data_IF_232793727249
#
_entry.id   IF_232793727249
#
_cell.length_a   1.000
_cell.length_b   1.000
_cell.length_c   1.000
_cell.angle_alpha   90.00
_cell.angle_beta   90.00
_cell.angle_gamma   90.00
#
_symmetry.space_group_name_H-M   'P 1'
#
loop_
_entity.id
_entity.type
_entity.pdbx_description
1 polymer ?
#
# COMPACT_ATOMS: atom_id res chain seq x y z
N UNK A 1 -49.26 -77.44 76.94
CA UNK A 1 -47.50 -76.67 76.31
C UNK A 1 -46.65 -78.51 76.71
N UNK A 2 -46.52 -79.33 78.00
CA UNK A 2 -45.58 -80.06 78.55
C UNK A 2 -45.64 -81.74 77.59
N UNK A 3 -46.88 -82.09 76.65
CA UNK A 3 -46.87 -82.79 75.99
C UNK A 3 -45.59 -82.66 74.74
N UNK A 4 -45.52 -81.96 74.14
CA UNK A 4 -44.89 -81.26 72.95
C UNK A 4 -43.45 -81.21 73.30
N UNK A 5 -43.12 -80.70 73.97
CA UNK A 5 -41.44 -80.84 74.55
C UNK A 5 -41.04 -82.23 74.95
N UNK A 6 -41.81 -83.23 75.34
CA UNK A 6 -41.63 -84.70 75.27
C UNK A 6 -40.87 -85.35 74.52
N UNK A 7 -42.15 -85.27 73.45
CA UNK A 7 -42.20 -85.80 72.13
C UNK A 7 -40.95 -85.14 70.99
N UNK A 8 -40.68 -84.30 71.30
CA UNK A 8 -39.53 -83.68 70.27
C UNK A 8 -38.06 -84.21 71.06
N UNK A 9 -38.07 -84.06 72.35
CA UNK A 9 -37.03 -84.58 72.94
C UNK A 9 -36.51 -85.91 72.91
N UNK A 10 -37.16 -87.09 72.82
CA UNK A 10 -37.53 -88.25 72.26
C UNK A 10 -37.33 -88.31 70.63
N UNK A 11 -37.70 -87.63 69.82
CA UNK A 11 -37.27 -87.50 68.70
C UNK A 11 -35.77 -86.96 68.39
N UNK A 12 -35.32 -86.07 68.98
CA UNK A 12 -34.11 -85.41 68.65
C UNK A 12 -33.06 -86.55 69.65
N UNK A 13 -33.14 -87.00 70.04
CA UNK A 13 -32.26 -88.18 71.17
C UNK A 13 -32.31 -89.61 70.31
N UNK A 14 -33.21 -89.83 69.50
CA UNK A 14 -33.60 -90.72 68.26
C UNK A 14 -32.20 -89.90 67.01
N UNK A 15 -32.54 -89.03 66.77
CA UNK A 15 -31.74 -88.10 65.66
C UNK A 15 -30.33 -88.34 65.62
N UNK A 16 -29.87 -87.86 66.90
CA UNK A 16 -28.72 -87.71 67.63
C UNK A 16 -28.25 -88.22 69.05
N UNK A 17 -28.47 -90.00 68.62
CA UNK A 17 -27.91 -90.15 69.55
C UNK A 17 -26.23 -90.15 70.14
N UNK A 18 -25.80 -90.28 71.02
CA UNK A 18 -24.69 -90.22 71.94
C UNK A 18 -23.64 -91.12 71.28
N UNK A 19 -22.47 -90.63 70.44
CA UNK A 19 -21.69 -91.35 70.34
C UNK A 19 -20.10 -91.52 70.79
N UNK A 20 -19.67 -92.50 70.93
CA UNK A 20 -17.82 -92.45 71.50
C UNK A 20 -17.17 -92.84 70.49
N UNK A 21 -16.23 -91.48 69.94
CA UNK A 21 -15.20 -91.90 69.35
C UNK A 21 -14.02 -92.63 70.26
N UNK A 22 -13.60 -93.86 69.69
CA UNK A 22 -12.54 -94.66 70.63
C UNK A 22 -11.52 -94.20 69.89
N UNK A 23 -9.96 -93.86 70.48
CA UNK A 23 -8.47 -93.54 69.72
C UNK A 23 -7.83 -94.34 70.78
N UNK A 24 -6.97 -94.93 69.66
CA UNK A 24 -6.13 -95.58 70.10
C UNK A 24 -4.88 -95.62 70.08
N UNK A 25 -3.83 -94.75 70.54
CA UNK A 25 -2.88 -94.24 70.50
C UNK A 25 -1.83 -94.20 71.55
N UNK A 26 -0.17 -95.41 71.41
CA UNK A 26 0.45 -95.53 72.41
C UNK A 26 0.55 -96.44 73.27
N UNK A 27 -0.44 -97.02 73.64
CA UNK A 27 -0.80 -98.13 74.37
C UNK A 27 -1.99 -97.74 76.00
N UNK A 28 -2.46 -96.08 75.34
CA UNK A 28 -3.95 -95.67 76.06
C UNK A 28 -4.98 -95.60 75.27
N UNK A 29 -6.17 -95.77 75.86
CA UNK A 29 -7.27 -95.40 75.41
C UNK A 29 -7.75 -94.46 75.39
N UNK A 30 -8.16 -93.62 74.88
CA UNK A 30 -8.67 -92.21 75.19
C UNK A 30 -9.94 -92.51 74.37
N UNK A 31 -11.40 -91.80 74.91
CA UNK A 31 -12.59 -91.51 74.51
C UNK A 31 -12.65 -90.35 74.44
N UNK A 32 -13.60 -89.54 73.51
CA UNK A 32 -14.24 -88.98 73.34
C UNK A 32 -15.27 -89.12 72.89
N UNK A 33 -16.48 -88.17 73.82
CA UNK A 33 -18.14 -88.34 73.78
C UNK A 33 -18.32 -87.23 73.45
N UNK A 34 -19.30 -87.12 72.03
CA UNK A 34 -20.04 -86.41 70.96
C UNK A 34 -20.89 -86.49 72.09
N UNK A 35 -21.70 -85.42 72.50
CA UNK A 35 -23.25 -85.25 73.12
C UNK A 35 -23.79 -85.16 71.87
N UNK A 36 -25.55 -85.21 72.03
CA UNK A 36 -26.32 -85.17 71.43
C UNK A 36 -26.42 -83.93 70.35
N UNK A 37 -26.03 -82.67 71.41
CA UNK A 37 -26.01 -81.14 71.67
C UNK A 37 -25.22 -81.03 70.06
N UNK A 38 -23.41 -81.12 70.53
CA UNK A 38 -22.66 -81.25 69.59
C UNK A 38 -22.71 -81.44 68.29
N UNK A 39 -23.52 -82.67 67.73
CA UNK A 39 -23.50 -83.19 66.78
C UNK A 39 -24.40 -82.76 65.77
N UNK A 40 -25.61 -82.22 66.82
CA UNK A 40 -26.79 -80.86 66.21
C UNK A 40 -25.99 -80.02 65.12
N UNK A 41 -25.71 -79.25 67.11
CA UNK A 41 -24.50 -78.08 66.18
C UNK A 41 -23.39 -78.25 65.09
N UNK A 42 -23.19 -79.54 64.64
CA UNK A 42 -21.70 -79.54 63.79
C UNK A 42 -23.20 -79.94 62.43
N UNK A 43 -23.85 -81.04 62.66
CA UNK A 43 -24.91 -81.04 61.45
C UNK A 43 -25.67 -79.75 60.94
N UNK A 44 -25.91 -78.84 61.82
CA UNK A 44 -26.36 -77.38 61.50
C UNK A 44 -25.50 -76.69 60.46
N UNK A 45 -23.94 -76.70 61.19
CA UNK A 45 -23.09 -76.25 60.60
C UNK A 45 -22.96 -76.32 59.06
N UNK A 46 -22.97 -77.64 58.83
CA UNK A 46 -22.78 -78.41 57.65
C UNK A 46 -23.83 -78.38 56.57
N UNK A 47 -24.96 -78.31 57.00
CA UNK A 47 -26.34 -77.56 56.40
C UNK A 47 -26.50 -76.70 56.06
N UNK A 48 -25.56 -75.56 56.86
CA UNK A 48 -25.52 -73.58 56.52
C UNK A 48 -24.67 -73.46 55.33
N UNK A 49 -23.64 -74.49 55.55
CA UNK A 49 -22.19 -74.35 54.14
C UNK A 49 -23.09 -75.06 53.37
N UNK A 50 -23.34 -76.26 52.89
CA UNK A 50 -24.54 -76.56 52.13
C UNK A 50 -25.44 -75.56 51.32
N UNK A 51 -25.94 -75.37 52.18
CA UNK A 51 -27.26 -73.90 51.91
C UNK A 51 -26.55 -72.84 51.14
N UNK A 52 -25.06 -72.11 51.95
CA UNK A 52 -24.54 -70.84 50.98
C UNK A 52 -24.06 -71.59 50.22
N UNK A 53 -23.45 -72.28 49.75
CA UNK A 53 -22.93 -73.22 48.59
C UNK A 53 -23.58 -73.55 47.56
N UNK A 54 -25.19 -73.86 47.92
CA UNK A 54 -26.25 -74.10 46.97
C UNK A 54 -26.30 -72.29 46.59
N UNK A 55 -26.42 -71.39 47.64
CA UNK A 55 -27.10 -69.87 47.25
C UNK A 55 -25.89 -69.46 46.35
N UNK A 56 -24.71 -69.53 46.71
CA UNK A 56 -23.63 -68.90 45.85
C UNK A 56 -24.21 -69.33 44.50
N UNK A 57 -23.65 -70.88 44.76
CA UNK A 57 -23.90 -71.51 42.73
C UNK A 57 -24.74 -70.85 42.14
N UNK A 58 -26.07 -70.91 43.10
CA UNK A 58 -27.57 -70.39 42.34
C UNK A 58 -27.20 -69.29 42.31
N UNK A 59 -27.28 -68.07 42.76
CA UNK A 59 -26.59 -66.77 42.33
C UNK A 59 -25.71 -66.59 41.54
N UNK A 60 -24.69 -67.05 41.20
CA UNK A 60 -23.79 -67.05 39.77
C UNK A 60 -24.40 -68.11 38.48
N UNK A 61 -25.31 -68.63 38.71
CA UNK A 61 -25.63 -68.86 37.36
C UNK A 61 -27.26 -67.84 37.07
N UNK A 62 -28.02 -67.60 38.22
CA UNK A 62 -29.00 -66.58 38.13
C UNK A 62 -29.00 -64.71 37.80
N UNK A 63 -27.61 -64.67 38.23
CA UNK A 63 -26.91 -63.34 38.16
C UNK A 63 -26.13 -63.33 36.83
N UNK A 64 -26.37 -64.81 36.14
CA UNK A 64 -26.05 -64.42 35.01
C UNK A 64 -24.39 -64.27 34.73
N UNK A 65 -23.46 -65.26 35.16
CA UNK A 65 -22.71 -65.52 35.07
C UNK A 65 -21.72 -65.62 33.99
N UNK A 66 -22.59 -65.63 33.05
CA UNK A 66 -22.57 -66.10 31.42
C UNK A 66 -22.95 -64.49 30.43
N UNK A 67 -22.92 -63.70 30.68
CA UNK A 67 -22.89 -62.29 30.40
C UNK A 67 -22.11 -61.18 30.45
N UNK A 68 -21.54 -61.33 31.62
CA UNK A 68 -20.48 -59.83 31.72
C UNK A 68 -18.90 -60.54 31.03
N UNK A 69 -18.72 -61.52 30.33
CA UNK A 69 -17.28 -61.97 29.89
C UNK A 69 -17.51 -61.54 28.59
N UNK A 70 -18.69 -61.27 27.47
CA UNK A 70 -18.34 -60.95 26.21
C UNK A 70 -18.25 -58.89 26.34
N UNK A 71 -18.57 -58.42 27.22
CA UNK A 71 -18.82 -56.74 26.69
C UNK A 71 -17.69 -56.31 27.17
N UNK A 72 -16.13 -56.60 26.47
CA UNK A 72 -14.79 -56.04 26.84
C UNK A 72 -14.73 -54.40 27.20
N UNK A 73 -13.94 -54.27 28.33
CA UNK A 73 -14.74 -53.02 29.10
C UNK A 73 -13.23 -52.34 28.64
N UNK A 74 -12.22 -52.78 28.19
CA UNK A 74 -11.29 -52.50 27.32
C UNK A 74 -11.55 -51.65 26.05
N UNK A 75 -12.61 -52.49 25.76
CA UNK A 75 -13.09 -51.84 24.03
C UNK A 75 -13.78 -50.86 23.95
N UNK A 76 -14.44 -50.45 25.52
CA UNK A 76 -15.35 -49.08 24.87
C UNK A 76 -14.25 -48.04 25.65
N UNK A 77 -13.18 -48.08 26.27
CA UNK A 77 -11.89 -47.15 26.74
C UNK A 77 -11.14 -47.27 25.71
N UNK A 78 -10.72 -47.85 24.69
CA UNK A 78 -10.21 -47.59 23.66
C UNK A 78 -10.68 -46.86 22.48
N UNK A 79 -12.24 -47.48 22.23
CA UNK A 79 -13.13 -47.05 21.33
C UNK A 79 -13.37 -45.06 21.87
N UNK A 80 -13.12 -44.80 23.04
CA UNK A 80 -13.00 -43.46 23.59
C UNK A 80 -11.62 -42.81 23.00
N UNK A 81 -10.58 -43.66 23.70
CA UNK A 81 -9.54 -42.93 22.91
C UNK A 81 -9.16 -42.77 21.20
N UNK A 82 -9.84 -44.00 20.62
CA UNK A 82 -9.61 -43.56 19.59
C UNK A 82 -10.72 -42.60 18.82
N UNK A 83 -11.30 -42.46 19.48
CA UNK A 83 -12.33 -40.83 19.15
C UNK A 83 -11.38 -39.56 19.05
N UNK A 84 -11.08 -39.83 20.41
CA UNK A 84 -10.19 -38.83 20.70
C UNK A 84 -9.02 -38.58 19.73
N UNK A 85 -8.33 -39.33 19.73
CA UNK A 85 -7.65 -39.17 18.77
C UNK A 85 -7.68 -38.71 17.08
N UNK A 86 -9.17 -39.36 16.91
CA UNK A 86 -9.39 -38.54 15.30
C UNK A 86 -10.17 -37.75 15.94
N UNK A 87 -10.62 -36.84 16.53
CA UNK A 87 -11.06 -35.56 16.77
C UNK A 87 -9.48 -34.63 17.11
N UNK A 88 -8.81 -34.85 17.40
CA UNK A 88 -7.16 -34.14 17.54
C UNK A 88 -6.69 -34.19 16.51
N UNK A 89 -6.67 -35.50 15.32
CA UNK A 89 -6.57 -35.37 13.85
C UNK A 89 -6.95 -34.30 13.31
N UNK A 90 -8.81 -34.52 13.58
CA UNK A 90 -9.50 -33.71 12.98
C UNK A 90 -9.22 -32.01 13.29
N UNK A 91 -9.01 -31.71 14.40
CA UNK A 91 -8.13 -30.46 15.02
C UNK A 91 -7.40 -30.37 14.30
N UNK A 92 -6.20 -30.64 14.38
CA UNK A 92 -4.20 -30.51 13.82
C UNK A 92 -4.92 -30.74 12.05
N UNK A 93 -5.40 -31.34 11.37
CA UNK A 93 -6.04 -31.23 10.00
C UNK A 93 -6.77 -29.87 9.46
N UNK A 94 -7.81 -29.30 10.30
CA UNK A 94 -8.23 -28.43 10.29
C UNK A 94 -7.18 -26.59 10.45
N UNK A 95 -6.57 -26.96 11.47
CA UNK A 95 -5.24 -25.84 12.35
C UNK A 95 -4.52 -25.38 11.15
N UNK A 96 -4.39 -26.95 10.39
CA UNK A 96 -3.18 -27.10 8.95
C UNK A 96 -3.73 -25.93 7.92
N UNK A 97 -5.26 -26.76 7.52
CA UNK A 97 -5.65 -25.95 6.57
C UNK A 97 -6.04 -24.42 6.72
N UNK A 98 -6.29 -24.28 8.04
CA UNK A 98 -6.25 -22.40 7.91
C UNK A 98 -5.12 -21.75 8.31
N UNK A 99 -4.08 -22.55 8.44
CA UNK A 99 -2.81 -21.71 8.89
C UNK A 99 -2.26 -21.64 7.55
N UNK A 100 -2.49 -22.50 6.41
CA UNK A 100 -2.54 -22.62 4.86
C UNK A 100 -3.14 -21.53 4.35
N UNK A 101 -4.53 -21.33 4.36
CA UNK A 101 -5.15 -20.73 3.64
C UNK A 101 -4.71 -19.30 4.09
N UNK A 102 -4.20 -18.96 5.64
CA UNK A 102 -3.55 -17.55 6.00
C UNK A 102 -1.98 -17.21 5.23
N UNK A 103 -1.38 -17.92 5.28
CA UNK A 103 0.00 -17.99 4.43
C UNK A 103 -0.01 -17.61 3.11
N UNK A 104 -1.02 -17.99 2.51
CA UNK A 104 -1.38 -17.70 1.14
C UNK A 104 -2.09 -16.50 0.53
N UNK A 105 -2.58 -16.16 1.99
CA UNK A 105 -3.97 -14.63 1.76
C UNK A 105 -2.40 -13.77 1.68
N UNK A 106 -1.70 -13.84 3.02
CA UNK A 106 -0.40 -13.57 3.36
C UNK A 106 0.52 -13.13 2.53
N UNK A 107 0.74 -13.96 2.07
CA UNK A 107 1.78 -14.10 0.27
C UNK A 107 0.81 -12.97 -0.36
N UNK A 108 -0.15 -13.13 -0.74
CA UNK A 108 -0.91 -12.56 -1.87
C UNK A 108 -1.01 -11.06 -1.90
N UNK A 109 -1.14 -10.73 -0.18
CA UNK A 109 -1.23 -9.29 0.36
C UNK A 109 -0.12 -8.96 0.19
N UNK A 110 1.18 -9.21 0.23
CA UNK A 110 2.53 -9.15 0.13
C UNK A 110 2.70 -8.71 -1.13
N UNK A 111 2.77 -9.58 -1.93
CA UNK A 111 2.67 -8.84 -3.63
C UNK A 111 1.89 -7.93 -3.90
N UNK A 112 1.14 -8.10 -3.27
CA UNK A 112 0.17 -7.02 -4.63
C UNK A 112 0.61 -5.33 -3.65
N UNK A 113 1.06 -5.36 -2.17
CA UNK A 113 1.57 -4.25 -1.81
C UNK A 113 2.90 -3.82 -2.12
N UNK A 114 3.62 -4.78 -2.48
CA UNK A 114 5.07 -4.29 -2.90
C UNK A 114 4.88 -3.71 -4.53
N UNK A 115 3.97 -4.50 -5.41
CA UNK A 115 3.25 -3.63 -6.46
C UNK A 115 3.18 -2.55 -6.49
N UNK A 116 2.06 -1.91 -5.65
CA UNK A 116 1.38 -0.57 -4.91
C UNK A 116 2.49 0.40 -4.83
N UNK A 117 3.47 -0.06 -4.20
CA UNK A 117 4.23 0.89 -3.41
C UNK A 117 5.39 1.23 -4.37
N UNK A 118 5.48 0.70 -5.27
CA UNK A 118 6.54 0.32 -6.88
C UNK A 118 5.91 1.32 -7.66
N UNK A 119 4.94 1.36 -8.10
CA UNK A 119 3.63 2.29 -8.79
C UNK A 119 3.65 3.42 -8.06
N UNK A 120 3.74 3.79 -6.45
CA UNK A 120 4.00 4.83 -6.15
C UNK A 120 5.02 5.61 -6.02
N UNK A 121 6.48 4.57 -5.89
CA UNK A 121 7.46 5.43 -6.07
C UNK A 121 8.01 5.62 -7.61
N UNK A 122 7.25 4.94 -8.44
CA UNK A 122 7.34 5.55 -9.71
C UNK A 122 7.11 6.87 -10.17
N UNK A 123 5.49 6.97 -9.60
CA UNK A 123 4.60 8.31 -9.99
C UNK A 123 5.40 9.33 -9.05
N UNK A 124 6.39 8.99 -7.49
CA UNK A 124 6.85 10.18 -6.77
C UNK A 124 8.17 10.44 -7.84
N UNK A 125 8.77 9.15 -8.40
CA UNK A 125 10.36 10.05 -9.52
C UNK A 125 9.96 10.96 -10.50
N UNK A 126 8.51 10.66 -11.29
CA UNK A 126 7.96 11.75 -12.15
C UNK A 126 7.65 12.94 -11.78
N UNK A 127 7.13 12.82 -10.21
CA UNK A 127 6.92 14.14 -9.78
C UNK A 127 8.15 14.89 -9.30
N UNK A 128 9.20 14.22 -8.86
CA UNK A 128 10.63 15.03 -8.33
C UNK A 128 11.55 15.65 -9.15
N UNK A 129 11.45 15.29 -10.70
CA UNK A 129 11.85 15.99 -11.89
C UNK A 129 13.24 15.27 -11.97
N UNK A 130 14.04 15.83 -13.26
CA UNK A 130 15.31 15.01 -13.39
C UNK A 130 16.40 16.37 -12.65
N UNK A 131 16.38 17.26 -12.54
CA UNK A 131 16.82 18.45 -11.72
C UNK A 131 16.50 19.10 -10.83
N UNK A 132 17.47 18.73 -9.74
CA UNK A 132 17.83 18.62 -7.91
C UNK A 132 17.53 20.36 -7.63
N UNK A 133 16.79 20.85 -6.39
CA UNK A 133 17.83 21.40 -5.78
C UNK A 133 16.37 21.70 -4.29
N UNK A 134 17.08 21.09 -3.49
CA UNK A 134 16.75 21.34 -2.06
C UNK A 134 15.29 20.93 -1.41
N UNK A 135 15.83 19.48 -0.34
CA UNK A 135 15.00 18.81 0.50
C UNK A 135 14.44 19.72 1.35
N UNK A 136 13.97 20.28 1.04
CA UNK A 136 13.31 21.30 2.30
C UNK A 136 11.46 21.06 2.58
N UNK A 137 10.89 19.91 2.78
CA UNK A 137 9.94 19.38 3.08
C UNK A 137 9.32 18.44 4.04
N UNK A 138 10.74 17.13 3.43
CA UNK A 138 10.33 15.90 4.52
C UNK A 138 10.82 15.88 6.11
N UNK A 139 10.22 16.88 6.56
CA UNK A 139 10.85 17.33 8.13
C UNK A 139 9.36 17.65 8.67
N UNK A 140 8.67 16.90 9.01
CA UNK A 140 7.35 16.79 10.07
C UNK A 140 6.56 15.64 9.67
N UNK A 141 6.36 14.49 10.06
CA UNK A 141 6.43 14.24 11.25
C UNK A 141 6.97 12.40 11.54
N UNK A 142 7.93 12.48 11.96
CA UNK A 142 8.35 11.01 12.90
C UNK A 142 8.19 9.94 11.89
N UNK A 143 7.99 9.09 10.63
CA UNK A 143 7.97 8.19 9.83
C UNK A 143 9.37 7.76 9.31
N UNK A 144 10.05 7.67 10.30
CA UNK A 144 11.71 6.21 10.49
C UNK A 144 10.70 5.06 10.09
N UNK A 145 10.53 4.47 9.04
CA UNK A 145 10.38 3.18 8.03
C UNK A 145 11.52 2.58 8.08
N UNK A 146 12.34 2.95 8.29
CA UNK A 146 13.26 1.61 8.64
C UNK A 146 12.76 0.42 9.54
N UNK A 147 11.61 -0.64 8.83
CA UNK A 147 11.89 -1.58 9.79
C UNK A 147 13.14 -2.42 10.10
N UNK A 148 13.29 -2.19 11.30
CA UNK A 148 14.08 -3.08 11.95
C UNK A 148 13.30 -4.25 11.81
N UNK A 149 13.76 -5.64 11.01
CA UNK A 149 13.43 -6.32 11.56
C UNK A 149 14.02 -6.67 13.18
N UNK A 150 13.25 -6.74 14.44
CA UNK A 150 13.63 -6.94 15.11
C UNK A 150 13.62 -8.97 15.13
N UNK A 151 14.58 -9.83 14.28
CA UNK A 151 14.57 -11.10 15.04
C UNK A 151 14.75 -10.97 16.36
N UNK A 152 13.04 -11.37 16.87
CA UNK A 152 13.12 -11.14 18.54
C UNK A 152 13.34 -13.53 18.78
N UNK A 153 15.26 -13.48 19.09
CA UNK A 153 16.00 -14.27 19.48
C UNK A 153 15.13 -15.16 20.34
N UNK A 154 15.06 -16.42 20.37
CA UNK A 154 14.19 -17.56 20.54
C UNK A 154 14.45 -17.61 21.89
N UNK A 155 13.85 -16.48 23.08
CA UNK A 155 14.01 -16.58 24.43
C UNK A 155 13.52 -18.36 25.08
N UNK A 156 14.51 -18.71 26.20
CA UNK A 156 14.58 -20.04 26.65
C UNK A 156 13.21 -20.56 27.18
N UNK A 157 12.56 -22.18 26.99
CA UNK A 157 11.85 -22.47 27.01
C UNK A 157 11.55 -22.47 28.64
N UNK A 158 10.84 -21.56 29.37
CA UNK A 158 10.08 -21.61 30.60
C UNK A 158 9.06 -22.12 30.55
N UNK A 159 8.21 -23.15 31.38
CA UNK A 159 7.20 -23.97 31.59
C UNK A 159 6.68 -23.32 32.31
N UNK A 160 5.53 -22.52 31.85
CA UNK A 160 4.29 -22.14 32.33
C UNK A 160 2.82 -23.11 32.61
N UNK A 161 2.84 -22.36 33.96
CA UNK A 161 1.31 -23.11 34.43
C UNK A 161 0.23 -22.80 33.23
N UNK A 162 -0.88 -24.16 32.82
CA UNK A 162 -1.74 -23.92 32.09
C UNK A 162 -3.01 -22.58 32.55
N UNK A 163 -2.45 -21.59 32.11
CA UNK A 163 -3.48 -20.51 31.43
C UNK A 163 -4.73 -20.73 30.85
N UNK A 164 -5.52 -20.66 32.23
CA UNK A 164 -7.14 -20.51 31.21
C UNK A 164 -6.76 -19.23 30.29
N UNK A 165 -6.78 -19.85 29.25
CA UNK A 165 -7.31 -18.97 28.08
C UNK A 165 -8.38 -18.56 27.61
N UNK A 166 -9.47 -17.57 28.09
CA UNK A 166 -10.48 -16.94 27.91
C UNK A 166 -9.87 -16.13 26.53
N UNK A 167 -9.53 -16.42 25.31
CA UNK A 167 -8.69 -15.73 24.23
C UNK A 167 -10.00 -14.76 24.08
N UNK A 168 -9.91 -13.93 24.38
CA UNK A 168 -10.59 -12.80 23.18
C UNK A 168 -9.33 -12.17 22.55
N UNK A 169 -8.47 -12.66 21.42
CA UNK A 169 -7.55 -12.44 20.54
C UNK A 169 -8.11 -11.03 19.73
N UNK A 170 -7.37 -10.44 20.09
CA UNK A 170 -7.23 -8.85 19.76
C UNK A 170 -6.72 -8.42 18.23
N UNK A 171 -7.54 -9.42 17.53
CA UNK A 171 -7.40 -9.54 15.61
C UNK A 171 -7.58 -8.32 15.11
N UNK A 172 -7.78 -6.84 15.71
CA UNK A 172 -7.93 -5.59 15.53
C UNK A 172 -6.80 -4.88 14.80
N UNK A 173 -5.67 -5.08 15.81
CA UNK A 173 -4.49 -4.52 15.97
C UNK A 173 -3.70 -4.56 14.50
N UNK A 174 -3.59 -5.68 13.73
CA UNK A 174 -3.01 -6.25 12.35
C UNK A 174 -3.65 -5.86 11.65
N UNK A 175 -4.95 -5.50 11.19
CA UNK A 175 -5.97 -4.99 10.85
C UNK A 175 -5.99 -3.91 10.34
N UNK A 176 -5.91 -3.22 11.63
CA UNK A 176 -6.13 -1.61 11.58
C UNK A 176 -4.87 -1.34 10.77
N UNK A 177 -3.51 -1.73 10.93
CA UNK A 177 -2.44 -1.34 10.19
C UNK A 177 -2.66 -1.35 8.75
N UNK A 178 -2.69 -2.58 8.31
CA UNK A 178 -3.30 -2.77 7.04
C UNK A 178 -4.31 -1.66 6.10
N UNK A 179 -5.22 -1.01 7.21
CA UNK A 179 -5.87 -0.16 6.74
C UNK A 179 -5.68 1.26 6.86
N UNK A 180 -4.67 1.24 7.53
CA UNK A 180 -4.35 2.74 7.69
C UNK A 180 -3.34 2.85 6.45
N UNK A 181 -2.11 2.02 6.66
CA UNK A 181 -1.61 1.84 5.31
C UNK A 181 -2.00 2.32 3.77
N UNK A 182 -3.55 1.25 3.37
CA UNK A 182 -4.27 1.57 2.28
C UNK A 182 -4.80 3.15 2.12
N UNK A 183 -5.14 3.69 3.35
CA UNK A 183 -5.51 4.94 3.50
C UNK A 183 -4.60 6.03 3.70
N UNK A 184 -3.16 5.70 3.86
CA UNK A 184 -1.96 6.49 3.40
C UNK A 184 -1.45 6.56 1.60
N UNK A 185 -1.78 5.64 1.29
CA UNK A 185 -1.24 5.03 -0.33
C UNK A 185 -2.46 6.08 -0.77
N UNK A 186 -3.42 6.18 -0.12
CA UNK A 186 -5.09 6.66 -1.04
C UNK A 186 -4.48 8.51 -0.64
N UNK A 187 -3.99 8.44 0.55
CA UNK A 187 -3.65 10.43 0.85
C UNK A 187 -2.36 10.29 -0.32
N UNK A 188 -1.53 9.82 -0.06
CA UNK A 188 -0.60 10.37 -1.45
C UNK A 188 -1.19 10.43 -2.61
N UNK A 189 -1.61 9.88 -2.68
CA UNK A 189 -2.32 10.50 -4.40
C UNK A 189 -3.27 11.20 -4.12
N UNK A 190 -3.43 11.76 -3.72
CA UNK A 190 -4.67 13.11 -2.85
C UNK A 190 -3.97 13.60 -2.98
N UNK A 191 -2.56 14.26 -2.19
CA UNK A 191 -1.71 15.29 -2.30
C UNK A 191 -0.88 15.51 -3.69
N UNK A 192 -0.52 14.46 -4.46
CA UNK A 192 -0.16 14.35 -5.88
C UNK A 192 -1.09 15.14 -6.54
N UNK A 193 -2.18 14.06 -6.23
CA UNK A 193 -3.34 15.10 -7.35
C UNK A 193 -3.83 16.68 -7.07
N UNK A 194 -3.75 16.96 -5.99
CA UNK A 194 -3.83 18.43 -5.91
C UNK A 194 -2.62 19.18 -6.01
N UNK A 195 -1.38 18.82 -5.71
CA UNK A 195 -0.41 19.50 -6.08
C UNK A 195 -0.16 19.41 -7.35
N UNK A 196 -0.32 18.90 -8.40
CA UNK A 196 -0.38 18.43 -9.89
C UNK A 196 -1.47 19.43 -10.62
N UNK A 197 -2.62 19.29 -10.20
CA UNK A 197 -3.60 20.51 -10.28
C UNK A 197 -3.06 22.27 -9.87
N UNK A 198 -3.07 22.26 -8.44
CA UNK A 198 -2.55 23.70 -8.64
C UNK A 198 -1.00 24.52 -9.43
N UNK A 199 -0.40 23.55 -9.64
CA UNK A 199 0.85 23.36 -10.42
C UNK A 199 0.96 24.05 -11.50
N UNK A 200 -0.74 23.09 -12.57
CA UNK A 200 -1.26 23.02 -13.49
C UNK A 200 -1.84 24.59 -13.37
N UNK A 201 -2.59 24.70 -12.78
CA UNK A 201 -3.83 26.20 -12.52
C UNK A 201 -2.26 27.43 -12.43
N UNK A 202 -1.10 27.00 -12.00
CA UNK A 202 -0.64 28.59 -12.05
C UNK A 202 0.42 28.53 -13.27
N UNK A 203 0.57 27.14 -13.90
CA UNK A 203 1.45 27.65 -15.24
C UNK A 203 -0.08 27.99 -16.48
N UNK A 204 -1.23 27.53 -16.58
CA UNK A 204 -2.48 28.02 -16.99
C UNK A 204 -2.53 29.36 -16.93
N UNK A 205 -2.53 30.19 -15.91
CA UNK A 205 -2.95 31.40 -15.60
C UNK A 205 -1.75 32.24 -15.56
N UNK A 206 -0.29 31.68 -15.82
CA UNK A 206 0.74 32.87 -16.58
C UNK A 206 0.48 32.32 -18.26
N UNK A 207 0.07 31.69 -18.45
CA UNK A 207 -0.42 31.37 -19.94
C UNK A 207 -1.62 32.08 -20.31
N UNK A 208 -2.15 32.37 -19.64
CA UNK A 208 -3.25 33.11 -20.02
C UNK A 208 -3.30 34.40 -19.35
N UNK A 209 -2.22 34.90 -18.61
CA UNK A 209 -1.53 36.78 -19.39
C UNK A 209 -1.31 36.63 -20.47
N UNK A 210 -0.12 35.83 -20.87
CA UNK A 210 0.40 36.00 -22.26
C UNK A 210 -1.24 36.29 -23.57
N UNK A 211 -0.51 36.53 -24.06
CA UNK A 211 -1.49 36.51 -25.84
C UNK A 211 -2.13 35.61 -26.35
N UNK A 212 -1.16 34.60 -26.13
CA UNK A 212 -1.78 33.52 -26.68
C UNK A 212 -2.35 32.73 -25.72
N UNK A 213 -2.21 32.58 -24.58
CA UNK A 213 -3.93 31.88 -23.79
C UNK A 213 -3.43 30.54 -23.99
N UNK A 214 -3.90 29.67 -22.54
CA UNK A 214 -3.64 28.23 -22.55
C UNK A 214 -4.37 27.25 -23.84
N UNK A 215 -5.74 27.88 -24.24
CA UNK A 215 -6.47 27.40 -25.16
C UNK A 215 -5.70 26.94 -26.07
N UNK A 216 -4.56 28.57 -27.00
CA UNK A 216 -4.51 28.56 -28.48
C UNK A 216 -3.29 27.32 -28.30
N UNK A 217 -2.46 26.69 -26.90
CA UNK A 217 -1.63 25.99 -27.38
C UNK A 217 -2.10 24.39 -27.18
N UNK A 218 -3.11 24.16 -26.56
CA UNK A 218 -3.88 23.16 -26.53
C UNK A 218 -4.30 22.52 -27.97
N UNK A 219 -5.29 24.03 -28.67
CA UNK A 219 -5.30 23.79 -30.16
C UNK A 219 -4.22 23.62 -30.74
N UNK A 220 -3.40 23.86 -30.97
CA UNK A 220 -1.80 23.71 -31.48
C UNK A 220 -1.44 22.48 -31.28
N UNK A 221 -1.90 21.82 -30.45
CA UNK A 221 -1.47 20.51 -30.42
C UNK A 221 -2.18 19.66 -31.12
N UNK A 222 -2.26 19.40 -32.20
CA UNK A 222 -2.92 18.93 -33.27
C UNK A 222 -3.00 17.00 -32.41
N UNK A 223 -2.71 17.20 -31.63
CA UNK A 223 -3.06 15.62 -30.70
C UNK A 223 -3.53 15.73 -29.43
N UNK A 224 -4.42 14.92 -29.24
CA UNK A 224 -5.06 14.90 -27.95
C UNK A 224 -4.80 15.20 -26.61
N UNK A 225 -4.63 16.01 -25.19
CA UNK A 225 -3.73 16.09 -23.95
C UNK A 225 -2.58 15.06 -24.09
N UNK A 226 -1.66 15.19 -23.67
CA UNK A 226 -0.16 14.71 -23.27
C UNK A 226 -0.86 13.24 -23.27
N UNK A 227 -0.19 12.50 -24.63
CA UNK A 227 -0.64 10.83 -24.60
C UNK A 227 0.17 9.91 -23.42
N UNK A 228 -1.11 9.41 -22.84
CA UNK A 228 -0.64 8.29 -21.24
C UNK A 228 -0.55 6.92 -22.85
N UNK A 229 0.53 6.75 -22.49
CA UNK A 229 0.25 5.13 -23.29
C UNK A 229 -0.64 4.08 -22.49
N UNK A 230 -1.07 4.00 -22.60
CA UNK A 230 -1.99 2.74 -21.61
C UNK A 230 -1.27 1.36 -21.74
N UNK A 231 -0.26 1.44 -22.62
CA UNK A 231 0.84 0.38 -22.43
C UNK A 231 1.80 0.62 -21.10
N UNK A 232 1.67 2.10 -20.73
CA UNK A 232 2.12 1.42 -19.10
C UNK A 232 1.39 1.67 -18.12
N UNK A 233 0.09 1.97 -18.40
CA UNK A 233 -0.68 1.58 -17.38
C UNK A 233 -0.95 0.39 -17.49
N UNK A 234 -0.88 -0.17 -18.29
CA UNK A 234 -0.78 -2.26 -18.57
C UNK A 234 0.04 -2.80 -18.37
N UNK A 235 1.17 -2.71 -18.13
CA UNK A 235 2.23 -2.84 -17.39
C UNK A 235 1.95 -3.46 -16.28
N UNK A 236 1.16 -2.93 -15.61
CA UNK A 236 0.61 -3.16 -13.64
C UNK A 236 -0.02 -5.04 -14.34
N UNK A 237 -0.35 -5.83 -13.36
CA UNK A 237 -0.55 -6.95 -13.34
C UNK A 237 -1.92 -7.14 -13.92
N UNK A 238 -2.08 -8.51 -14.77
CA UNK A 238 -2.85 -8.82 -15.39
C UNK A 238 -4.16 -8.76 -14.48
N UNK A 239 -5.29 -8.03 -15.54
CA UNK A 239 -6.32 -6.93 -15.01
C UNK A 239 -7.09 -8.23 -14.80
N UNK A 240 -7.34 -9.19 -15.44
CA UNK A 240 -8.01 -10.38 -14.99
C UNK A 240 -8.17 -11.36 -13.91
N UNK A 241 -7.45 -10.84 -13.03
CA UNK A 241 -7.33 -11.81 -11.53
C UNK A 241 -7.44 -10.40 -10.23
N UNK A 242 -7.74 -9.32 -10.47
CA UNK A 242 -7.69 -8.01 -9.52
C UNK A 242 -8.94 -8.46 -8.57
N UNK A 243 -9.30 -7.74 -7.41
CA UNK A 243 -9.86 -7.50 -6.84
C UNK A 243 -10.90 -6.36 -6.86
N UNK A 244 -12.11 -6.13 -6.93
CA UNK A 244 -12.38 -4.67 -6.83
C UNK A 244 -12.13 -3.57 -6.25
N UNK A 245 -11.69 -3.75 -5.47
CA UNK A 245 -10.45 -2.55 -4.60
C UNK A 245 -9.25 -2.48 -4.70
N UNK A 246 -8.47 -3.65 -6.30
CA UNK A 246 -7.30 -3.05 -6.57
C UNK A 246 -7.13 -2.21 -8.16
N UNK A 247 -8.93 -2.66 -8.59
CA UNK A 247 -9.21 -1.81 -10.00
C UNK A 247 -9.24 -0.35 -9.09
N UNK A 248 -10.05 0.16 -8.06
CA UNK A 248 -10.41 1.40 -7.91
C UNK A 248 -8.58 1.86 -7.55
N UNK A 249 -7.80 1.66 -7.32
CA UNK A 249 -6.62 2.23 -7.04
C UNK A 249 -5.76 2.23 -8.06
N UNK A 250 -5.64 1.04 -9.18
CA UNK A 250 -5.04 1.45 -10.09
C UNK A 250 -5.73 2.51 -11.36
N UNK A 251 -6.88 2.40 -10.99
CA UNK A 251 -7.63 3.60 -11.60
C UNK A 251 -7.33 5.12 -11.61
N UNK A 252 -6.96 5.01 -9.70
CA UNK A 252 -7.05 6.29 -9.50
C UNK A 252 -5.38 6.75 -10.27
N UNK A 253 -4.33 5.75 -9.66
CA UNK A 253 -3.08 6.09 -10.19
C UNK A 253 -2.90 6.53 -11.71
N UNK A 254 -3.46 5.52 -12.27
CA UNK A 254 -3.60 6.50 -13.81
C UNK A 254 -4.22 7.53 -13.99
N UNK A 255 -4.91 7.90 -13.24
CA UNK A 255 -5.71 9.30 -13.18
C UNK A 255 -4.61 10.51 -12.34
N UNK A 256 -4.15 10.19 -11.79
CA UNK A 256 -2.86 10.92 -11.13
C UNK A 256 -1.66 11.24 -11.85
N UNK A 257 -1.45 10.04 -12.54
CA UNK A 257 -0.47 10.28 -13.59
C UNK A 257 -0.60 10.62 -14.69
N UNK A 258 -1.97 10.79 -15.01
CA UNK A 258 -2.52 11.51 -16.25
C UNK A 258 -2.49 13.34 -15.30
N UNK A 259 -2.66 13.58 -14.33
CA UNK A 259 -2.68 15.00 -14.31
C UNK A 259 -0.86 15.12 -13.54
N UNK A 260 -0.06 14.46 -13.53
CA UNK A 260 1.42 14.96 -13.28
C UNK A 260 1.75 15.22 -14.56
N UNK A 261 1.69 14.37 -15.65
CA UNK A 261 2.11 14.46 -16.98
C UNK A 261 1.52 16.07 -17.58
N UNK A 262 0.23 15.80 -17.03
CA UNK A 262 -0.25 17.50 -17.64
C UNK A 262 0.51 18.87 -17.21
N UNK A 263 0.71 18.19 -15.26
CA UNK A 263 1.69 19.17 -14.86
C UNK A 263 2.80 19.56 -15.59
N UNK A 264 3.83 18.63 -16.05
CA UNK A 264 4.73 18.58 -16.10
C UNK A 264 4.80 19.46 -17.83
N UNK A 265 3.58 18.85 -18.30
CA UNK A 265 3.55 19.66 -19.87
C UNK A 265 3.71 21.31 -19.35
N UNK A 266 2.59 21.57 -19.26
CA UNK A 266 2.35 23.28 -19.00
C UNK A 266 3.73 23.69 -18.47
N UNK A 267 4.36 23.08 -16.88
CA UNK A 267 5.68 23.92 -16.26
C UNK A 267 6.88 23.70 -17.82
N UNK A 268 6.83 22.47 -18.50
CA UNK A 268 7.75 22.91 -19.24
C UNK A 268 7.76 23.91 -20.98
N UNK A 269 6.07 24.64 -20.85
CA UNK A 269 6.03 25.15 -21.65
C UNK A 269 6.10 27.11 -20.88
N UNK A 270 5.62 27.01 -19.63
CA UNK A 270 5.86 28.42 -19.13
C UNK A 270 7.66 28.73 -18.88
N UNK A 271 8.30 27.76 -18.53
CA UNK A 271 9.98 27.50 -18.26
C UNK A 271 10.52 27.72 -19.86
N UNK A 272 10.12 27.68 -20.93
CA UNK A 272 10.41 27.70 -22.02
C UNK A 272 9.91 29.37 -22.88
N UNK A 273 9.29 30.14 -21.68
CA UNK A 273 8.29 31.36 -22.66
C UNK A 273 9.36 32.56 -22.66
N UNK A 274 9.69 33.30 -23.37
CA UNK A 274 10.58 34.38 -22.94
C UNK A 274 9.29 36.03 -22.82
N UNK A 275 9.61 35.89 -21.31
CA UNK A 275 9.02 36.35 -19.94
C UNK A 275 9.71 37.62 -19.41
N UNK A 276 11.10 37.70 -20.00
CA UNK A 276 12.57 38.32 -19.17
C UNK A 276 12.47 39.36 -20.02
N UNK A 277 12.92 40.41 -19.57
CA UNK A 277 12.99 41.67 -20.45
C UNK A 277 14.24 41.68 -20.94
N UNK A 278 14.41 42.34 -22.32
CA UNK A 278 15.21 41.91 -23.27
C UNK A 278 16.58 42.70 -23.51
N UNK A 279 15.78 44.47 -22.19
CA UNK A 279 17.04 45.16 -22.25
C UNK A 279 17.97 44.78 -20.64
N UNK A 280 18.89 44.70 -20.36
CA UNK A 280 19.73 44.61 -19.38
C UNK A 280 19.97 45.81 -18.79
N UNK A 281 19.29 47.06 -19.12
CA UNK A 281 19.44 48.33 -18.51
C UNK A 281 18.30 48.79 -18.39
N UNK A 282 18.20 49.85 -17.25
CA UNK A 282 16.79 51.02 -17.62
C UNK A 282 16.23 51.35 -19.10
N UNK A 283 15.27 51.03 -19.48
CA UNK A 283 14.49 51.48 -20.90
C UNK A 283 13.98 52.43 -20.63
N UNK A 284 13.06 53.08 -21.72
CA UNK A 284 11.85 53.53 -22.57
C UNK A 284 11.17 53.53 -23.59
N UNK A 285 10.07 52.36 -23.18
CA UNK A 285 8.76 51.78 -24.30
C UNK A 285 8.43 53.76 -25.49
N UNK A 286 8.98 53.00 -26.27
CA UNK A 286 8.62 54.47 -27.22
C UNK A 286 8.15 54.17 -28.45
N UNK A 287 7.59 52.90 -28.72
CA UNK A 287 6.54 52.07 -29.52
C UNK A 287 5.75 51.00 -28.98
N UNK A 288 4.50 50.75 -29.41
CA UNK A 288 3.89 49.76 -29.15
C UNK A 288 2.73 49.38 -29.96
N UNK A 289 2.94 47.43 -29.63
CA UNK A 289 2.59 46.45 -30.74
C UNK A 289 1.16 46.91 -31.35
N UNK A 290 0.95 47.04 -32.68
CA UNK A 290 -0.54 47.14 -33.66
C UNK A 290 -0.56 48.22 -34.58
N UNK A 291 -1.42 48.51 -34.88
CA UNK A 291 -1.81 49.68 -35.29
C UNK A 291 -0.95 51.14 -35.12
N UNK A 292 0.04 51.70 -35.62
CA UNK A 292 0.57 52.78 -35.51
C UNK A 292 0.96 53.97 -36.58
N UNK A 293 1.19 55.06 -36.93
CA UNK A 293 1.45 55.87 -37.83
C UNK A 293 2.53 55.65 -37.93
N UNK A 294 3.10 55.61 -39.42
CA UNK A 294 4.31 54.40 -39.93
C UNK A 294 5.35 56.11 -40.16
N UNK A 295 6.29 55.80 -39.17
CA UNK A 295 7.54 57.15 -39.20
C UNK A 295 7.98 57.91 -40.40
N UNK A 296 8.01 56.69 -41.76
CA UNK A 296 8.97 57.03 -42.63
C UNK A 296 7.58 57.27 -43.87
N UNK A 297 6.56 56.74 -43.65
CA UNK A 297 5.57 56.92 -44.45
C UNK A 297 4.37 57.88 -44.32
N UNK A 298 4.14 58.24 -43.00
CA UNK A 298 3.35 58.66 -42.33
C UNK A 298 1.75 58.65 -42.50
N UNK A 299 1.50 56.92 -42.37
CA UNK A 299 0.56 56.93 -42.80
C UNK A 299 0.16 55.00 -41.80
N UNK A 300 -1.06 55.06 -41.57
CA UNK A 300 -1.80 53.82 -40.72
C UNK A 300 -0.58 52.66 -41.12
N UNK A 301 0.30 52.24 -40.69
CA UNK A 301 1.05 50.91 -40.29
C UNK A 301 0.73 49.90 -38.92
N UNK A 302 0.90 48.45 -39.00
CA UNK A 302 1.26 47.63 -38.45
C UNK A 302 2.42 47.36 -37.78
N UNK A 303 2.33 47.30 -36.45
CA UNK A 303 3.65 47.08 -35.84
C UNK A 303 3.67 45.33 -35.14
N UNK A 304 4.63 44.77 -35.79
CA UNK A 304 4.56 43.63 -35.00
C UNK A 304 5.27 43.23 -33.50
N UNK A 305 5.91 43.99 -33.39
CA UNK A 305 6.82 44.42 -32.16
C UNK A 305 6.30 45.65 -31.32
N UNK A 306 7.29 45.77 -30.30
CA UNK A 306 7.80 47.00 -29.27
C UNK A 306 8.89 47.28 -29.34
N UNK A 307 8.94 48.86 -29.66
CA UNK A 307 10.59 49.50 -29.25
C UNK A 307 10.73 50.01 -28.06
N UNK A 308 11.51 49.36 -27.66
CA UNK A 308 12.53 50.03 -26.22
C UNK A 308 13.82 50.75 -26.81
N UNK A 309 14.21 51.91 -25.97
CA UNK A 309 15.02 52.91 -26.41
C UNK A 309 16.02 52.87 -24.69
N UNK A 310 17.39 52.53 -25.16
CA UNK A 310 18.45 53.24 -24.20
C UNK A 310 19.39 53.36 -24.99
N UNK A 311 20.66 54.10 -23.88
CA UNK A 311 21.81 54.40 -24.82
C UNK A 311 22.82 53.05 -25.91
N UNK A 312 23.32 53.77 -27.39
CA UNK A 312 23.91 53.01 -27.63
C UNK A 312 24.37 52.23 -27.36
N UNK A 313 24.64 50.65 -28.20
CA UNK A 313 24.90 49.74 -27.55
C UNK A 313 24.71 49.58 -26.16
N UNK A 314 23.89 49.45 -25.30
CA UNK A 314 23.56 49.10 -24.22
C UNK A 314 23.18 47.60 -24.59
N UNK A 315 23.09 46.53 -23.54
CA UNK A 315 23.37 45.27 -23.51
C UNK A 315 21.83 44.57 -23.86
N UNK A 316 21.72 44.00 -25.05
CA UNK A 316 20.62 43.37 -25.61
C UNK A 316 20.63 41.83 -24.99
N UNK A 317 19.62 41.22 -23.62
CA UNK A 317 19.72 40.12 -23.41
C UNK A 317 18.57 39.45 -23.51
N UNK A 318 18.67 37.58 -23.87
CA UNK A 318 18.11 37.17 -24.05
C UNK A 318 16.56 37.12 -23.21
N UNK A 319 15.55 37.16 -23.82
CA UNK A 319 14.05 37.39 -22.84
C UNK A 319 13.63 35.94 -22.53
N UNK A 320 13.85 34.89 -22.79
CA UNK A 320 13.46 33.20 -22.27
C UNK A 320 14.92 32.14 -22.73
N UNK A 321 15.00 31.00 -22.20
CA UNK A 321 15.75 30.03 -22.75
C UNK A 321 15.54 29.44 -23.95
N UNK A 322 16.71 29.17 -24.84
CA UNK A 322 15.86 28.31 -26.20
C UNK A 322 17.71 28.18 -26.91
N UNK A 323 17.41 28.28 -28.45
CA UNK A 323 18.65 28.06 -29.36
C UNK A 323 18.34 29.38 -30.28
N UNK A 324 19.67 29.57 -30.68
CA UNK A 324 19.48 30.67 -31.35
C UNK A 324 19.44 30.16 -32.88
N UNK A 325 18.12 30.44 -34.03
CA UNK A 325 17.31 30.22 -34.94
C UNK A 325 17.98 30.87 -36.14
N UNK A 326 18.43 31.70 -35.65
CA UNK A 326 19.02 32.99 -36.66
C UNK A 326 19.86 34.32 -35.73
N UNK A 327 21.11 34.41 -36.85
CA UNK A 327 21.77 35.43 -36.28
C UNK A 327 22.54 36.21 -37.61
N UNK A 328 22.47 37.54 -37.46
CA UNK A 328 22.59 38.25 -38.86
C UNK A 328 22.11 39.32 -39.43
N UNK A 329 22.24 39.84 -40.85
CA UNK A 329 21.75 40.77 -40.95
C UNK A 329 20.38 40.29 -41.95
N UNK A 330 19.15 41.17 -41.27
CA UNK A 330 17.91 40.90 -42.39
C UNK A 330 16.68 41.93 -42.64
N UNK A 331 16.85 42.08 -43.95
CA UNK A 331 16.02 43.31 -44.40
C UNK A 331 14.96 44.00 -43.64
N UNK A 332 14.77 45.03 -43.59
CA UNK A 332 13.84 45.82 -42.39
C UNK A 332 14.43 45.83 -41.07
N UNK A 333 14.76 44.70 -40.58
CA UNK A 333 15.38 44.68 -38.78
C UNK A 333 16.92 44.84 -39.13
N UNK A 334 17.45 44.93 -40.09
CA UNK A 334 18.97 44.99 -40.05
C UNK A 334 19.86 44.47 -39.46
N UNK A 335 20.67 44.26 -37.65
CA UNK A 335 20.75 43.42 -37.60
C UNK A 335 20.08 42.37 -36.73
N UNK A 336 19.48 41.05 -37.02
CA UNK A 336 18.53 40.86 -36.30
C UNK A 336 19.08 39.15 -35.66
N UNK A 337 18.89 39.24 -34.20
CA UNK A 337 18.57 37.76 -33.49
C UNK A 337 17.25 37.26 -33.65
N UNK A 338 17.20 36.10 -33.29
CA UNK A 338 15.90 35.01 -33.52
C UNK A 338 16.15 34.21 -32.33
N UNK A 339 15.25 33.48 -31.40
CA UNK A 339 15.73 32.32 -30.58
C UNK A 339 14.33 32.07 -30.54
N UNK A 340 15.04 30.58 -31.14
CA UNK A 340 13.77 29.43 -31.28
C UNK A 340 13.73 29.00 -29.60
N UNK A 341 12.44 29.24 -28.42
CA UNK A 341 12.10 28.68 -27.24
C UNK A 341 11.98 27.16 -27.37
N UNK A 342 11.45 26.74 -28.33
CA UNK A 342 10.61 25.52 -28.14
C UNK A 342 8.79 25.52 -28.39
N UNK A 343 8.49 24.72 -28.55
CA UNK A 343 6.51 25.09 -28.39
C UNK A 343 6.07 26.13 -29.03
N UNK A 344 6.35 25.81 -30.81
CA UNK A 344 6.00 27.13 -31.19
C UNK A 344 6.57 28.64 -30.86
N UNK A 345 7.33 28.93 -30.10
CA UNK A 345 7.74 30.33 -29.51
C UNK A 345 8.99 30.84 -30.09
N UNK A 346 8.96 31.79 -30.75
CA UNK A 346 10.18 32.59 -30.76
C UNK A 346 9.68 33.77 -30.74
N UNK A 347 11.36 34.39 -30.24
CA UNK A 347 11.80 35.56 -29.97
C UNK A 347 12.77 36.57 -30.68
N UNK A 348 12.28 37.77 -30.95
CA UNK A 348 13.26 38.80 -32.16
C UNK A 348 13.33 39.84 -31.44
N UNK A 349 14.58 40.26 -32.14
CA UNK A 349 15.57 41.27 -31.31
C UNK A 349 16.41 42.06 -32.74
N UNK A 350 15.78 43.13 -32.73
CA UNK A 350 16.02 44.14 -34.38
C UNK A 350 16.94 44.94 -34.12
N UNK A 351 16.98 45.80 -34.94
CA UNK A 351 18.05 46.99 -35.23
C UNK A 351 19.76 46.97 -34.13
N UNK A 352 20.05 46.06 -33.94
CA UNK A 352 21.39 46.01 -33.15
C UNK A 352 22.19 46.26 -34.06
N UNK A 353 23.28 47.51 -33.00
CA UNK A 353 24.45 47.48 -33.69
C UNK A 353 25.46 46.32 -33.25
N UNK A 354 25.26 44.90 -32.76
CA UNK A 354 26.40 44.27 -32.71
C UNK A 354 25.95 42.90 -32.28
N UNK A 355 25.80 42.02 -32.64
CA UNK A 355 25.51 40.53 -32.49
C UNK A 355 26.45 39.71 -31.70
N UNK A 356 26.42 39.16 -30.48
CA UNK A 356 27.50 38.09 -29.59
C UNK A 356 26.84 36.81 -29.56
N UNK A 357 25.90 36.18 -30.46
CA UNK A 357 25.74 35.24 -30.21
C UNK A 357 25.71 34.35 -32.04
N UNK A 358 25.53 33.16 -32.28
CA UNK A 358 25.58 32.57 -33.50
C UNK A 358 24.76 31.45 -33.37
N UNK A 359 24.13 31.15 -34.76
CA UNK A 359 22.88 30.06 -34.68
C UNK A 359 23.50 28.58 -34.32
N UNK A 360 22.56 28.34 -33.44
CA UNK A 360 22.55 26.96 -33.00
C UNK A 360 23.52 26.93 -31.77
N UNK A 361 23.46 28.07 -31.30
CA UNK A 361 24.23 28.32 -29.44
C UNK A 361 22.72 28.13 -28.75
N UNK A 362 22.74 28.01 -27.84
CA UNK A 362 21.98 27.76 -26.47
C UNK A 362 22.33 29.01 -25.65
N UNK A 363 20.87 29.58 -25.54
CA UNK A 363 21.21 30.74 -24.62
C UNK A 363 20.31 30.61 -23.37
N UNK A 364 20.17 30.72 -21.96
CA UNK A 364 19.58 31.86 -20.79
C UNK A 364 18.86 32.57 -20.75
N UNK A 365 17.92 33.02 -19.73
CA UNK A 365 17.44 34.15 -19.95
C UNK A 365 18.29 35.04 -19.01
N UNK A 366 18.63 35.89 -19.73
CA UNK A 366 19.65 36.97 -19.56
C UNK A 366 20.88 37.16 -20.15
N UNK A 367 21.09 36.03 -20.94
CA UNK A 367 22.11 36.11 -22.00
C UNK A 367 22.71 37.17 -22.15
N UNK A 368 23.74 37.56 -22.97
CA UNK A 368 23.91 38.71 -23.98
C UNK A 368 23.83 38.03 -25.15
N UNK A 369 22.13 38.72 -25.91
CA UNK A 369 22.73 38.48 -27.76
C UNK A 369 23.18 39.32 -28.30
N UNK A 370 23.04 40.33 -27.84
CA UNK A 370 23.80 41.91 -28.84
C UNK A 370 23.78 42.89 -27.97
N UNK A 371 23.96 43.98 -28.94
CA UNK A 371 23.82 45.48 -28.44
C UNK A 371 22.54 46.22 -29.08
N UNK A 372 22.10 46.71 -28.51
CA UNK A 372 21.64 48.25 -28.91
C UNK A 372 21.86 49.11 -30.18
N UNK A 373 20.90 49.00 -31.28
CA UNK A 373 21.83 50.17 -32.42
C UNK A 373 20.20 50.87 -33.37
N UNK A 374 20.98 51.10 -34.42
CA UNK A 374 19.63 51.78 -35.13
C UNK A 374 20.50 51.05 -36.42
N UNK A 375 20.67 49.80 -36.67
CA UNK A 375 20.80 49.54 -38.08
C UNK A 375 19.33 48.92 -38.87
N UNK A 376 19.71 49.31 -40.25
CA UNK A 376 18.01 48.51 -40.63
C UNK A 376 17.16 50.16 -40.77
N UNK A 377 15.50 49.38 -40.66
CA UNK A 377 15.01 50.56 -41.27
C UNK A 377 14.61 51.12 -39.53
N UNK A 378 15.64 51.70 -38.85
CA UNK A 378 15.18 52.48 -37.78
C UNK A 378 15.52 54.05 -37.73
N UNK A 379 14.56 55.21 -36.59
CA UNK A 379 15.17 56.19 -36.52
C UNK A 379 15.92 56.89 -35.44
N UNK A 380 16.21 56.11 -34.48
CA UNK A 380 17.38 56.30 -33.50
C UNK A 380 17.79 55.11 -32.55
N UNK A 381 18.62 55.22 -31.85
CA UNK A 381 18.75 53.88 -30.82
C UNK A 381 17.96 53.58 -30.28
N UNK A 382 17.19 51.97 -30.66
CA UNK A 382 16.35 51.20 -30.00
C UNK A 382 16.38 49.80 -30.47
N UNK A 383 15.83 48.55 -29.34
CA UNK A 383 16.04 47.21 -29.74
C UNK A 383 13.86 47.09 -30.28
N UNK A 384 14.25 46.69 -31.48
CA UNK A 384 12.58 46.36 -31.96
C UNK A 384 12.58 44.63 -31.29
N UNK A 385 11.38 44.59 -30.38
CA UNK A 385 11.48 43.01 -29.95
C UNK A 385 10.35 42.92 -30.47
N UNK A 386 9.90 41.43 -31.19
CA UNK A 386 8.61 40.79 -31.45
C UNK A 386 8.54 39.41 -30.80
N UNK A 387 7.36 38.87 -30.22
CA UNK A 387 7.44 37.66 -29.96
C UNK A 387 6.74 37.17 -30.95
N UNK A 388 6.57 35.92 -31.46
CA UNK A 388 5.60 35.07 -31.89
C UNK A 388 5.44 33.38 -31.72
N UNK A 389 4.47 33.11 -32.13
CA UNK A 389 3.99 31.99 -31.55
C UNK A 389 2.90 31.39 -32.94
N UNK A 390 3.76 30.60 -33.47
CA UNK A 390 3.73 29.55 -34.57
C UNK A 390 3.19 30.16 -36.04
N UNK A 391 4.01 30.99 -36.19
CA UNK A 391 4.42 31.85 -37.40
C UNK A 391 3.42 33.18 -37.33
N UNK A 392 2.77 33.82 -36.43
CA UNK A 392 2.01 34.48 -35.97
C UNK A 392 2.40 35.94 -34.74
N UNK A 393 2.67 37.02 -35.28
CA UNK A 393 3.23 37.71 -33.71
C UNK A 393 2.57 38.38 -33.00
N UNK A 394 2.46 38.47 -31.69
CA UNK A 394 1.73 38.71 -30.61
C UNK A 394 2.47 39.89 -29.61
N UNK A 395 1.22 40.50 -28.89
CA UNK A 395 2.01 41.66 -28.09
C UNK A 395 3.04 41.21 -27.22
N UNK A 396 4.23 41.49 -27.28
CA UNK A 396 5.21 41.32 -26.34
C UNK A 396 4.90 41.99 -24.69
N UNK A 397 4.20 42.86 -24.56
CA UNK A 397 4.30 43.61 -23.55
C UNK A 397 3.28 42.65 -22.52
N UNK A 398 2.54 41.73 -23.05
CA UNK A 398 1.92 40.62 -22.27
C UNK A 398 2.52 39.52 -21.89
N UNK A 399 3.61 39.24 -22.16
CA UNK A 399 4.72 38.25 -22.09
C UNK A 399 5.72 39.26 -20.81
N UNK A 400 6.01 40.18 -21.13
CA UNK A 400 6.96 41.03 -20.15
C UNK A 400 6.21 41.19 -18.98
N UNK A 401 4.24 41.19 -18.89
CA UNK A 401 4.11 41.82 -17.62
C UNK A 401 3.39 40.42 -16.99
N UNK A 402 3.72 38.59 -18.13
CA UNK A 402 3.17 37.89 -17.13
C UNK A 402 4.63 37.30 -16.49
N UNK A 403 5.74 37.89 -17.26
CA UNK A 403 7.47 37.23 -16.76
C UNK A 403 7.63 38.53 -14.99
N UNK A 404 6.99 39.34 -14.67
CA UNK A 404 7.24 40.36 -13.44
C UNK A 404 6.19 39.62 -12.68
N UNK A 405 5.17 38.77 -12.63
CA UNK A 405 4.18 37.95 -12.12
C UNK A 405 4.64 36.98 -11.53
N UNK A 406 6.11 36.04 -12.61
CA UNK A 406 6.77 34.80 -12.45
C UNK A 406 7.86 34.76 -11.29
N UNK A 407 8.88 36.31 -11.26
CA UNK A 407 9.61 36.70 -10.67
C UNK A 407 9.45 37.19 -9.07
N UNK A 408 8.65 37.79 -9.11
CA UNK A 408 7.76 38.43 -7.70
C UNK A 408 8.28 37.45 -6.76
N UNK A 409 7.42 36.48 -6.82
CA UNK A 409 7.35 35.08 -5.92
C UNK A 409 8.76 35.01 -5.72
#
# INVERSE_FOLDING_TARGET
>A
MAKWSANLKAAFNKAFPERQIYHRSGGTVRYISVSPWQQAIFAAGIAALAGWTIFATGSFVLSGGGSALSGNPDGRELAKYERWVQELRAKDALSRSLLEERTDAFQKETVEWEERQKALEDLYKQLKGEDDLETSSLKGDGASLLVQASIEEADSRQSREPLRITAQFETASSRGSVRSLKMDQERILDEAEDIATERTERARGILALTSVGSDRIVASSETGGPFISLANATSGPDFTSLSLTDTTFYSRLSQTQARVAEMLYYEDIVSSLPLGIPVGVPYRLTSNYGVRVDPFKKRPGWHNGIDMAAYHAAPIVAAGPGVISYAGPRSGYGRLVEIDHGHGFKSRYGHLSGITVKKGQTVEVGDLVGKMGTTGRSTGDHLHFEVWFNGKPYDPIKFLKAGRHVHQE
#
